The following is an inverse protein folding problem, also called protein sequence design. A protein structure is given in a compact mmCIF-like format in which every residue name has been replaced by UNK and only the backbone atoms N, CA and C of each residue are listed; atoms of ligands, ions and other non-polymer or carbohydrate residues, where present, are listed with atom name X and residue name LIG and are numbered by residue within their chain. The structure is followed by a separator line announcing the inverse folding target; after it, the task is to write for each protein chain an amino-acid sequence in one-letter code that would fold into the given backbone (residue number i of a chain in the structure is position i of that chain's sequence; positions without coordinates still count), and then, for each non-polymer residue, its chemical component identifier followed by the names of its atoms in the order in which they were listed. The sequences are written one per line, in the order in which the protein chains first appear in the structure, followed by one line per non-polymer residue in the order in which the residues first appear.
data_IF_914509162017
#
_entry.id   IF_914509162017
#
_cell.length_a   1.000
_cell.length_b   1.000
_cell.length_c   1.000
_cell.angle_alpha   90.00
_cell.angle_beta   90.00
_cell.angle_gamma   90.00
#
_symmetry.space_group_name_H-M   'P 1'
#
loop_
_entity.id
_entity.type
_entity.pdbx_description
1 polymer ?
#
# COMPACT_ATOMS: atom_id res chain seq x y z
N UNK A 1 -51.27 15.25 13.68
CA UNK A 1 -51.12 14.62 12.65
C UNK A 1 -49.70 13.72 12.92
N UNK A 2 -50.20 12.94 12.99
CA UNK A 2 -49.06 11.43 13.95
C UNK A 2 -47.91 11.41 12.82
N UNK A 3 -46.42 11.60 13.15
CA UNK A 3 -45.18 11.83 12.24
C UNK A 3 -45.18 10.24 11.99
N UNK A 4 -45.98 9.83 10.73
CA UNK A 4 -46.00 8.41 10.40
C UNK A 4 -44.36 8.44 10.29
N UNK A 5 -43.94 7.32 10.93
CA UNK A 5 -42.57 6.89 11.37
C UNK A 5 -42.50 6.01 10.02
N UNK A 6 -41.56 6.49 9.38
CA UNK A 6 -41.54 5.63 7.54
C UNK A 6 -40.31 4.25 7.94
N UNK A 7 -40.98 3.34 8.15
CA UNK A 7 -40.49 2.22 8.54
C UNK A 7 -39.48 1.86 8.13
N UNK A 8 -39.01 2.27 6.85
CA UNK A 8 -37.64 2.45 5.96
C UNK A 8 -36.69 3.44 6.64
N UNK A 9 -37.01 4.37 6.75
CA UNK A 9 -36.33 5.25 7.43
C UNK A 9 -35.65 4.74 8.96
N UNK A 10 -36.37 4.03 9.83
CA UNK A 10 -35.58 2.91 10.91
C UNK A 10 -35.00 2.09 10.58
N UNK A 11 -35.10 0.65 9.31
CA UNK A 11 -34.60 -0.08 8.70
C UNK A 11 -33.13 0.76 8.50
N UNK A 12 -33.25 1.66 7.62
CA UNK A 12 -32.16 2.34 7.38
C UNK A 12 -30.93 2.89 8.23
N UNK A 13 -31.79 3.24 9.29
CA UNK A 13 -30.38 3.91 10.32
C UNK A 13 -29.70 1.99 10.91
N UNK A 14 -30.36 1.25 10.94
CA UNK A 14 -29.99 0.17 12.01
C UNK A 14 -29.16 -0.52 10.54
N UNK A 15 -29.43 -1.25 9.36
CA UNK A 15 -28.40 -1.55 8.13
C UNK A 15 -27.53 -0.68 7.67
N UNK A 16 -27.07 0.78 7.83
CA UNK A 16 -26.58 1.25 7.43
C UNK A 16 -25.01 1.04 8.10
N UNK A 17 -25.03 1.39 9.56
CA UNK A 17 -23.92 1.15 10.56
C UNK A 17 -23.33 -0.66 10.28
N UNK A 18 -24.41 -1.25 9.92
CA UNK A 18 -23.85 -2.81 9.76
C UNK A 18 -23.43 -3.07 8.44
N UNK A 19 -23.60 -2.46 7.49
CA UNK A 19 -22.96 -2.76 6.05
C UNK A 19 -21.48 -2.38 6.06
N UNK A 20 -21.45 -0.54 7.08
CA UNK A 20 -20.47 0.12 6.96
C UNK A 20 -19.20 -0.72 7.86
N UNK A 21 -20.08 -1.46 9.19
CA UNK A 21 -19.33 -2.79 9.94
C UNK A 21 -18.59 -3.50 9.10
N UNK A 22 -18.88 -3.85 8.17
CA UNK A 22 -18.94 -5.38 7.49
C UNK A 22 -17.67 -4.89 6.55
N UNK A 23 -17.69 -3.36 5.76
CA UNK A 23 -17.21 -3.30 4.61
C UNK A 23 -15.67 -2.86 5.49
N UNK A 24 -16.32 -2.27 6.32
CA UNK A 24 -14.41 -2.43 7.30
C UNK A 24 -13.95 -3.45 7.79
N UNK A 25 -13.98 -4.03 7.98
CA UNK A 25 -13.61 -5.22 8.48
C UNK A 25 -13.24 -6.18 7.64
N UNK A 26 -13.64 -5.88 6.33
CA UNK A 26 -12.88 -6.54 5.17
C UNK A 26 -11.73 -5.28 4.71
N UNK A 27 -11.83 -4.33 4.64
CA UNK A 27 -10.73 -3.05 4.77
C UNK A 27 -9.58 -3.26 5.60
N UNK A 28 -10.03 -3.57 6.78
CA UNK A 28 -9.01 -4.07 7.92
C UNK A 28 -7.88 -5.54 8.03
N UNK A 29 -9.02 -6.60 7.20
CA UNK A 29 -8.36 -7.93 7.29
C UNK A 29 -7.27 -7.70 5.67
N UNK A 30 -7.82 -6.93 4.67
CA UNK A 30 -6.84 -7.02 3.69
C UNK A 30 -5.83 -6.03 3.71
N UNK A 31 -6.13 -4.93 4.46
CA UNK A 31 -4.48 -4.05 4.95
C UNK A 31 -3.46 -5.19 6.14
N UNK A 32 -4.49 -5.90 6.77
CA UNK A 32 -3.46 -6.18 7.51
C UNK A 32 -2.60 -7.38 7.07
N UNK A 33 -3.23 -8.08 5.95
CA UNK A 33 -2.51 -9.07 5.28
C UNK A 33 -1.53 -8.36 4.12
N UNK A 34 -1.83 -7.28 3.97
CA UNK A 34 -0.69 -6.69 3.33
C UNK A 34 0.55 -6.18 4.07
N UNK A 35 0.11 -5.87 5.48
CA UNK A 35 0.96 -5.26 6.17
C UNK A 35 1.52 -6.64 6.94
N UNK A 36 1.66 -7.92 6.79
CA UNK A 36 2.31 -8.65 7.43
C UNK A 36 2.96 -9.26 6.12
N UNK A 37 2.61 -9.39 5.14
CA UNK A 37 3.40 -9.51 3.35
C UNK A 37 4.94 -8.49 3.85
N UNK A 38 4.15 -7.49 4.28
CA UNK A 38 5.48 -6.27 4.27
C UNK A 38 6.75 -6.60 5.49
N UNK A 39 6.25 -6.56 6.54
CA UNK A 39 6.82 -6.76 7.52
C UNK A 39 7.80 -8.93 7.52
N UNK A 40 7.44 -9.28 6.60
CA UNK A 40 8.14 -10.46 6.38
C UNK A 40 9.25 -10.06 5.30
N UNK A 41 8.97 -9.34 4.22
CA UNK A 41 9.86 -9.17 3.43
C UNK A 41 10.94 -8.16 4.07
N UNK A 42 10.42 -7.28 5.21
CA UNK A 42 11.78 -6.59 5.72
C UNK A 42 12.63 -7.46 6.48
N UNK A 43 12.06 -8.11 7.49
CA UNK A 43 12.30 -9.53 7.63
C UNK A 43 13.58 -9.88 7.12
N UNK A 44 12.94 -10.64 5.65
CA UNK A 44 13.73 -11.24 5.06
C UNK A 44 15.23 -10.48 4.05
N UNK A 45 14.95 -9.02 4.25
CA UNK A 45 16.01 -8.14 3.82
C UNK A 45 16.39 -7.92 4.97
N UNK A 46 16.42 -7.66 6.08
CA UNK A 46 17.57 -7.73 7.56
C UNK A 46 18.32 -9.14 7.33
N UNK A 47 17.44 -10.15 7.31
CA UNK A 47 18.34 -11.56 7.78
C UNK A 47 19.37 -11.53 6.37
N UNK A 48 19.62 -11.44 4.90
CA UNK A 48 20.69 -11.05 4.01
C UNK A 48 21.55 -10.36 3.77
N UNK A 49 20.86 -8.74 4.96
CA UNK A 49 22.13 -7.95 5.01
C UNK A 49 23.08 -8.47 6.16
N UNK A 50 22.27 -9.00 7.13
CA UNK A 50 23.27 -9.98 8.11
C UNK A 50 24.37 -11.15 8.45
N UNK A 51 23.70 -11.59 7.15
CA UNK A 51 24.10 -12.99 6.65
C UNK A 51 25.53 -12.96 5.71
N UNK A 52 25.13 -11.23 4.81
CA UNK A 52 26.18 -10.68 3.64
C UNK A 52 27.14 -10.17 4.21
N UNK A 53 28.28 -10.79 4.97
CA UNK A 53 29.37 -10.02 5.78
C UNK A 53 30.16 -9.73 4.65
N UNK A 54 30.20 -9.16 3.54
CA UNK A 54 31.11 -8.44 2.76
C UNK A 54 30.40 -8.20 1.48
N UNK A 55 29.16 -6.93 1.43
CA UNK A 55 28.90 -6.65 0.42
C UNK A 55 29.41 -5.18 0.05
N UNK A 56 29.47 -5.53 -1.17
CA UNK A 56 30.28 -3.77 -1.57
C UNK A 56 29.62 -3.19 -1.13
N UNK A 57 29.83 -1.66 -1.28
CA UNK A 57 29.62 -0.63 -0.80
C UNK A 57 28.58 0.05 -1.26
N UNK A 58 28.27 -0.36 -3.05
CA UNK A 58 27.13 0.20 -3.19
C UNK A 58 25.68 -0.85 -3.50
N UNK A 59 26.27 -2.18 -3.12
CA UNK A 59 25.13 -3.06 -2.63
C UNK A 59 24.53 -2.85 -1.64
N UNK A 60 25.46 -2.70 -0.47
CA UNK A 60 25.10 -2.22 0.77
C UNK A 60 24.04 -1.18 1.19
N UNK A 61 24.39 -0.24 0.19
CA UNK A 61 23.56 1.32 -0.15
C UNK A 61 22.43 0.96 -0.42
N UNK A 62 21.71 0.14 -1.02
CA UNK A 62 20.68 -0.24 -2.06
C UNK A 62 19.72 -0.90 -1.66
N UNK A 63 20.25 -2.06 -0.33
CA UNK A 63 19.66 -2.76 -0.22
C UNK A 63 19.01 -2.26 1.32
N UNK A 64 19.85 -1.27 1.85
CA UNK A 64 19.46 -0.19 2.86
C UNK A 64 18.65 0.71 2.78
N UNK A 65 18.49 1.32 1.49
CA UNK A 65 16.95 2.19 0.80
C UNK A 65 16.27 0.83 0.79
N UNK A 66 16.50 -0.41 0.35
CA UNK A 66 15.00 -0.98 -0.22
C UNK A 66 14.40 -1.49 1.06
N UNK A 67 15.37 -1.85 2.25
CA UNK A 67 14.38 -1.50 3.29
C UNK A 67 13.85 -0.80 4.29
N UNK A 68 14.82 0.98 3.96
CA UNK A 68 13.84 2.03 4.44
C UNK A 68 12.35 2.05 3.74
N UNK A 69 12.43 2.06 2.55
CA UNK A 69 11.43 2.01 2.26
C UNK A 69 10.23 0.77 2.17
N UNK A 70 10.43 -0.44 2.19
CA UNK A 70 9.76 -1.30 2.84
C UNK A 70 8.93 -1.27 4.43
N UNK A 71 10.20 -0.30 5.26
CA UNK A 71 9.81 0.09 6.69
C UNK A 71 8.80 1.34 6.21
N UNK A 72 8.98 2.35 5.70
CA UNK A 72 8.05 3.20 5.65
C UNK A 72 6.60 3.29 5.49
N UNK A 73 6.80 1.49 4.17
CA UNK A 73 5.66 0.96 3.85
C UNK A 73 4.67 0.78 4.93
N UNK A 74 5.45 -0.48 5.72
CA UNK A 74 4.69 -1.14 6.87
C UNK A 74 3.84 0.06 7.85
N UNK A 75 4.47 0.96 8.44
CA UNK A 75 4.31 2.07 9.25
C UNK A 75 3.17 3.07 8.07
N UNK A 76 2.60 3.26 7.30
CA UNK A 76 1.68 3.68 6.67
C UNK A 76 0.49 2.65 6.39
N UNK A 77 0.78 1.47 5.97
CA UNK A 77 -0.33 0.16 6.21
C UNK A 77 -0.60 -0.17 7.86
N UNK A 78 0.61 0.28 8.85
CA UNK A 78 -0.02 0.21 10.25
C UNK A 78 -1.20 1.26 10.75
N UNK A 79 -0.99 2.57 10.07
CA UNK A 79 -1.63 3.76 9.92
C UNK A 79 -2.59 3.74 10.11
N UNK A 80 -3.14 3.21 8.71
CA UNK A 80 -4.43 2.65 7.64
C UNK A 80 -4.95 1.24 8.40
N UNK A 81 -4.23 0.69 9.25
CA UNK A 81 -5.16 -0.56 9.87
C UNK A 81 -5.49 0.19 11.06
N UNK A 82 -4.73 0.87 12.35
CA UNK A 82 -5.54 1.58 13.31
C UNK A 82 -7.25 2.57 12.59
N UNK A 83 -6.78 2.87 11.57
CA UNK A 83 -7.75 4.22 11.66
C UNK A 83 -8.94 3.09 10.96
N UNK A 84 -8.67 2.08 10.26
CA UNK A 84 -9.93 0.76 10.16
C UNK A 84 -10.43 0.22 11.23
N UNK A 85 -9.36 -0.11 12.10
CA UNK A 85 -10.25 -1.08 13.63
C UNK A 85 -10.93 0.31 14.45
N UNK A 86 -10.34 1.79 14.36
CA UNK A 86 -11.23 3.04 14.96
C UNK A 86 -12.73 2.77 14.37
N UNK A 87 -12.68 2.89 13.16
CA UNK A 87 -13.77 3.14 12.15
C UNK A 87 -15.05 1.98 12.63
N UNK A 88 -14.15 0.32 12.84
CA UNK A 88 -15.02 -0.44 13.06
C UNK A 88 -15.87 -0.47 14.17
N UNK A 89 -15.23 -0.14 15.48
CA UNK A 89 -15.11 0.17 16.96
C UNK A 89 -16.57 1.22 17.39
N UNK A 90 -16.21 2.72 16.38
CA UNK A 90 -17.41 3.40 16.16
C UNK A 90 -18.51 2.73 15.46
N UNK A 91 -18.40 1.95 14.48
CA UNK A 91 -19.84 1.62 14.07
C UNK A 91 -20.49 1.02 15.12
N UNK A 92 -19.86 -0.29 15.52
CA UNK A 92 -20.50 -0.91 16.65
C UNK A 92 -20.78 -0.46 17.55
N UNK A 93 -20.16 0.64 17.60
CA UNK A 93 -20.93 1.56 19.27
C UNK A 93 -22.07 2.06 18.68
N UNK A 94 -22.05 3.00 17.72
CA UNK A 94 -23.20 3.45 17.20
C UNK A 94 -24.09 2.84 17.37
N UNK A 95 -24.06 1.57 16.59
CA UNK A 95 -25.48 0.41 16.66
C UNK A 95 -25.48 0.10 17.69
N UNK A 96 -24.77 0.07 18.86
CA UNK A 96 -25.37 -0.35 20.27
C UNK A 96 -25.85 0.69 20.70
N UNK A 97 -25.61 1.93 20.33
CA UNK A 97 -26.40 2.69 21.16
C UNK A 97 -27.83 3.10 20.32
N UNK A 98 -27.71 2.87 19.62
CA UNK A 98 -29.04 3.22 17.91
C UNK A 98 -29.98 1.91 19.20
N UNK A 99 -29.89 0.70 19.17
CA UNK A 99 -30.54 -0.64 20.03
C UNK A 99 -30.63 -0.02 20.91
N UNK A 100 -29.87 0.56 21.72
CA UNK A 100 -30.28 0.89 23.28
C UNK A 100 -31.34 2.29 23.32
N UNK A 101 -31.04 3.10 22.21
CA UNK A 101 -32.30 4.14 22.38
C UNK A 101 -33.68 3.62 22.15
N UNK A 102 -33.63 2.96 21.10
CA UNK A 102 -34.40 1.73 20.77
C UNK A 102 -35.35 1.34 21.49
N UNK A 103 -34.98 0.79 22.70
CA UNK A 103 -35.29 0.01 24.03
C UNK A 103 -35.97 1.45 24.72
N UNK A 104 -34.95 2.14 24.83
CA UNK A 104 -35.06 3.35 26.61
C UNK A 104 -36.00 4.11 25.65
N UNK A 105 -36.58 4.43 24.23
CA UNK A 105 -37.45 5.31 23.99
C UNK A 105 -39.52 4.97 24.45
N UNK A 106 -39.56 3.68 24.58
CA UNK A 106 -40.81 3.45 24.92
C UNK A 106 -41.01 3.59 26.62
N UNK A 107 -39.73 3.49 27.43
CA UNK A 107 -39.77 3.55 28.77
C UNK A 107 -39.94 5.30 29.08
N UNK A 108 -40.22 6.46 28.56
CA UNK A 108 -40.37 7.72 29.03
C UNK A 108 -38.94 8.37 29.34
N UNK A 109 -37.57 7.61 29.12
CA UNK A 109 -36.14 8.20 29.57
C UNK A 109 -35.91 9.50 29.06
N UNK A 110 -36.93 10.68 28.76
CA UNK A 110 -36.21 11.89 27.72
C UNK A 110 -34.70 12.30 27.48
N UNK A 111 -34.47 12.32 28.87
CA UNK A 111 -32.93 12.72 29.25
C UNK A 111 -31.75 11.84 28.54
N UNK A 112 -32.34 10.66 28.79
CA UNK A 112 -31.17 9.66 28.39
C UNK A 112 -31.40 9.42 26.95
N UNK A 113 -32.16 9.08 26.25
CA UNK A 113 -32.64 9.41 24.56
C UNK A 113 -31.88 10.37 24.14
N UNK A 114 -31.81 11.55 24.68
CA UNK A 114 -31.04 12.96 24.02
C UNK A 114 -29.86 12.65 23.98
N UNK A 115 -29.15 12.08 25.32
CA UNK A 115 -28.01 11.73 25.34
C UNK A 115 -27.22 10.70 24.06
N UNK A 116 -27.47 9.50 24.22
CA UNK A 116 -27.82 8.67 23.27
C UNK A 116 -27.88 9.35 21.89
N UNK A 117 -28.73 9.61 21.53
CA UNK A 117 -28.69 10.51 20.11
C UNK A 117 -27.44 11.32 19.43
N UNK A 118 -26.86 12.13 20.52
CA UNK A 118 -25.73 12.88 20.49
C UNK A 118 -24.94 11.85 20.13
N UNK A 119 -24.79 10.62 21.37
CA UNK A 119 -23.34 10.19 21.11
C UNK A 119 -23.36 9.03 20.16
N UNK A 120 -24.37 8.58 19.47
CA UNK A 120 -24.91 7.97 18.01
C UNK A 120 -24.22 8.78 17.19
N UNK A 121 -24.96 9.96 16.60
CA UNK A 121 -24.25 10.89 15.60
C UNK A 121 -22.28 10.56 15.79
N UNK A 122 -22.30 11.00 17.12
CA UNK A 122 -20.68 11.60 17.12
C UNK A 122 -20.06 10.41 16.95
N UNK A 123 -20.39 8.97 17.55
CA UNK A 123 -19.89 7.73 16.93
C UNK A 123 -19.53 7.96 15.19
N UNK A 124 -20.80 7.62 14.91
CA UNK A 124 -21.31 7.78 13.30
C UNK A 124 -20.30 8.86 12.53
N UNK A 125 -19.85 9.70 13.13
CA UNK A 125 -19.14 10.78 12.68
C UNK A 125 -17.62 10.38 12.46
N UNK A 126 -17.04 10.01 13.52
CA UNK A 126 -15.83 9.49 13.68
C UNK A 126 -15.46 8.42 13.21
N UNK A 127 -16.48 7.44 13.31
CA UNK A 127 -16.62 5.94 12.28
C UNK A 127 -16.44 6.40 10.75
N UNK A 128 -17.01 7.22 10.22
CA UNK A 128 -16.89 7.55 8.75
C UNK A 128 -15.48 8.65 8.52
N UNK A 129 -15.58 9.41 9.30
CA UNK A 129 -13.81 9.90 9.52
C UNK A 129 -12.18 9.16 9.33
N UNK A 130 -12.71 8.12 10.43
CA UNK A 130 -11.46 7.28 10.44
C UNK A 130 -11.45 6.39 9.31
N UNK A 131 -12.67 5.92 8.48
CA UNK A 131 -12.83 5.07 7.45
C UNK A 131 -12.28 5.72 6.07
N UNK A 132 -12.18 7.34 5.88
CA UNK A 132 -12.18 7.75 4.84
C UNK A 132 -10.06 8.47 5.52
N UNK A 133 -10.32 8.49 6.19
CA UNK A 133 -8.79 8.74 6.86
C UNK A 133 -7.80 7.31 6.64
N UNK A 134 -8.12 6.12 6.83
CA UNK A 134 -7.97 4.85 6.64
C UNK A 134 -7.64 4.87 4.97
N UNK A 135 -8.36 5.19 4.44
CA UNK A 135 -8.84 5.04 3.11
C UNK A 135 -7.59 6.02 1.95
N UNK A 136 -7.42 7.04 2.40
CA UNK A 136 -6.16 8.00 2.24
C UNK A 136 -5.01 7.89 2.18
N UNK A 137 -4.64 7.35 3.28
CA UNK A 137 -3.17 6.50 3.86
C UNK A 137 -2.92 5.26 2.98
N UNK A 138 -3.86 4.26 2.81
CA UNK A 138 -3.59 3.21 1.56
C UNK A 138 -3.62 3.38 0.24
N UNK A 139 -4.73 4.47 0.10
CA UNK A 139 -3.82 5.42 -1.40
C UNK A 139 -2.64 5.61 -1.62
N UNK A 140 -2.47 6.67 -0.55
CA UNK A 140 -1.22 7.29 -0.76
C UNK A 140 0.41 6.00 -0.33
N UNK A 141 -0.40 5.25 0.14
CA UNK A 141 1.18 4.03 -0.23
C UNK A 141 0.58 3.27 -1.21
N UNK A 142 -0.42 3.08 -1.98
CA UNK A 142 -0.10 2.01 -3.63
C UNK A 142 0.33 3.17 -4.40
N UNK A 143 0.03 4.82 -4.23
CA UNK A 143 0.76 5.40 -5.29
C UNK A 143 2.16 5.24 -4.81
N UNK A 144 2.75 5.00 -3.85
CA UNK A 144 3.99 5.03 -3.39
C UNK A 144 4.90 3.69 -4.61
N UNK A 145 3.92 2.36 -4.00
CA UNK A 145 4.36 1.47 -5.14
C UNK A 145 4.40 1.59 -6.59
N UNK A 146 3.39 1.72 -7.42
CA UNK A 146 2.99 2.55 -8.42
C UNK A 146 4.43 3.30 -8.98
N UNK A 147 4.91 4.16 -8.30
CA UNK A 147 6.19 5.04 -8.73
C UNK A 147 7.38 3.75 -9.23
N UNK A 148 7.49 3.27 -7.91
CA UNK A 148 8.99 2.66 -7.18
C UNK A 148 8.40 1.57 -9.03
N UNK A 149 7.38 1.09 -8.97
CA UNK A 149 7.31 -0.06 -10.19
C UNK A 149 7.27 0.59 -11.32
N UNK A 150 7.25 1.26 -11.59
CA UNK A 150 7.24 2.31 -13.21
C UNK A 150 8.72 2.79 -13.50
N UNK A 151 9.33 3.41 -12.20
CA UNK A 151 11.07 3.27 -12.54
C UNK A 151 11.66 2.38 -12.67
N UNK A 152 11.10 0.80 -11.86
CA UNK A 152 11.87 -0.31 -12.27
C UNK A 152 11.90 -0.65 -13.68
N UNK A 153 10.62 -0.42 -14.25
CA UNK A 153 10.05 -0.89 -15.87
C UNK A 153 10.63 0.00 -16.48
N UNK A 154 11.27 1.17 -16.56
CA UNK A 154 12.01 2.17 -17.26
C UNK A 154 13.26 1.76 -17.50
N UNK A 155 13.98 1.22 -16.30
CA UNK A 155 15.32 1.11 -16.00
C UNK A 155 15.46 -0.16 -17.06
N UNK A 156 14.74 -1.31 -16.83
CA UNK A 156 15.18 -2.83 -17.55
C UNK A 156 14.72 -2.46 -18.67
N UNK A 157 14.19 -1.37 -19.61
CA UNK A 157 13.27 -0.82 -20.61
C UNK A 157 14.91 -0.30 -21.41
N UNK A 158 15.23 0.70 -20.63
CA UNK A 158 16.00 1.42 -20.73
C UNK A 158 17.43 0.14 -21.10
N UNK A 159 17.59 -0.69 -20.16
CA UNK A 159 19.02 -2.03 -20.52
C UNK A 159 18.44 -2.96 -21.73
N UNK A 160 17.03 -2.89 -22.25
CA UNK A 160 16.96 -3.88 -23.53
C UNK A 160 17.08 -3.23 -24.29
N UNK A 161 16.79 -2.17 -24.69
CA UNK A 161 17.30 -0.99 -25.82
C UNK A 161 18.41 -1.76 -26.06
N UNK A 162 19.16 -2.25 -27.07
CA UNK A 162 20.66 -2.62 -27.49
C UNK A 162 20.40 -1.55 -28.29
N UNK A 163 21.86 -0.86 -27.48
CA UNK A 163 22.88 0.58 -28.24
C UNK A 163 22.95 0.04 -29.59
N UNK A 164 22.22 0.62 -30.35
CA UNK A 164 22.58 0.54 -31.73
C UNK A 164 24.07 0.60 -31.99
N UNK A 165 24.82 -0.40 -32.92
CA UNK A 165 25.37 -0.39 -33.69
C UNK A 165 25.55 1.36 -34.05
N UNK A 166 26.85 1.80 -33.53
CA UNK A 166 27.02 3.55 -34.01
C UNK A 166 27.10 3.08 -36.00
N UNK A 167 26.10 4.35 -36.45
CA UNK A 167 25.83 4.07 -37.99
C UNK A 167 27.18 3.82 -38.92
N UNK A 168 27.31 3.36 -39.33
CA UNK A 168 28.37 2.53 -40.17
C UNK A 168 28.95 3.86 -40.98
N UNK A 169 28.32 4.88 -41.58
CA UNK A 169 29.03 5.94 -41.82
C UNK A 169 30.47 6.51 -41.17
N UNK A 170 30.74 5.96 -39.57
CA UNK A 170 32.18 7.09 -39.07
C UNK A 170 33.01 5.39 -39.17
N UNK A 171 32.95 4.13 -39.84
CA UNK A 171 34.06 3.64 -39.75
C UNK A 171 34.86 4.42 -41.07
N UNK A 172 36.03 5.04 -40.59
CA UNK A 172 37.14 5.84 -40.87
C UNK A 172 37.38 4.54 -42.20
N UNK A 173 37.95 4.95 -43.39
CA UNK A 173 38.22 4.12 -44.39
C UNK A 173 39.92 4.57 -44.20
N UNK A 174 40.89 3.99 -43.61
CA UNK A 174 42.03 3.79 -43.61
C UNK A 174 43.01 4.00 -43.16
N UNK A 175 43.50 2.40 -42.42
CA UNK A 175 44.38 1.82 -41.92
C UNK A 175 44.74 0.70 -42.93
N UNK A 176 45.33 0.87 -44.09
CA UNK A 176 45.68 -0.39 -44.83
C UNK A 176 47.09 -1.43 -43.63
N UNK A 177 46.54 -2.63 -43.40
CA UNK A 177 47.66 -3.06 -43.10
C UNK A 177 48.94 -3.73 -43.82
N UNK A 178 50.35 -3.26 -43.63
CA UNK A 178 51.18 -3.93 -44.27
C UNK A 178 51.06 -5.42 -44.32
N UNK A 179 51.23 -5.47 -45.70
CA UNK A 179 51.04 -6.67 -46.24
C UNK A 179 52.80 -7.64 -45.85
N UNK A 180 52.35 -8.18 -45.05
CA UNK A 180 53.91 -9.36 -44.61
C UNK A 180 54.08 -10.45 -45.55
N UNK A 181 55.23 -10.21 -46.42
CA UNK A 181 55.81 -11.20 -47.40
C UNK A 181 56.09 -12.54 -46.99
N UNK A 182 55.84 -13.49 -47.85
CA UNK A 182 56.19 -14.94 -46.84
C UNK A 182 57.31 -14.81 -47.50
N UNK A 183 59.12 -15.30 -46.75
CA UNK A 183 60.00 -15.38 -46.75
C UNK A 183 60.01 -16.79 -47.14
N UNK A 184 60.45 -17.19 -48.56
CA UNK A 184 61.07 -18.43 -48.54
C UNK A 184 62.21 -18.69 -48.64
N UNK A 185 62.23 -20.05 -47.45
CA UNK A 185 64.04 -20.74 -47.81
C UNK A 185 63.73 -21.98 -46.81
N UNK A 186 63.94 -22.93 -47.48
CA UNK A 186 64.84 -23.90 -47.89
C UNK A 186 65.94 -24.28 -46.98
N UNK A 187 65.87 -26.13 -46.99
CA UNK A 187 67.30 -26.39 -46.72
C UNK A 187 66.79 -27.44 -45.40
N UNK A 188 67.43 -28.59 -45.36
CA UNK A 188 68.17 -29.50 -45.75
C UNK A 188 68.20 -30.17 -44.61
N UNK A 189 68.42 -31.51 -44.40
CA UNK A 189 69.09 -32.84 -43.79
C UNK A 189 68.29 -33.27 -42.85
#
# INVERSE_FOLDING_TARGET
MDPQVNPFAVLSLIVAPAVLTNASSVLAMSTSNRLARAVDRARELSRHLEEAGELSAPEAVRRLRELTATEQRSLLLLAALRSFYIALGSFASATLVSLLGAVLVPMGAGVSVRVLEVGGVVAGLLAVSALVHGSVVLVRETRIVVQVLQERAASVQARAVPQGDPPASQRHPGVASPRSSPAAGSGGV
#
